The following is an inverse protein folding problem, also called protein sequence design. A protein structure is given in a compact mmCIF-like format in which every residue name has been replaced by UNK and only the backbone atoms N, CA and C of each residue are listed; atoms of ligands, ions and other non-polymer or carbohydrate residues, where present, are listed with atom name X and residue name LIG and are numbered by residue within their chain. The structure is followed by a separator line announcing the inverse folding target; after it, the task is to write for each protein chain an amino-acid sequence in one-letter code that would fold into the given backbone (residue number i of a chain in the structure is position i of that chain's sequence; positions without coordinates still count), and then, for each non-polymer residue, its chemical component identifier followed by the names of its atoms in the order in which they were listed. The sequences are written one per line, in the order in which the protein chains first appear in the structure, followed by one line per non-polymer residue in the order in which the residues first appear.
data_IF_132831538726
#
_entry.id   IF_132831538726
#
_cell.length_a   1.000
_cell.length_b   1.000
_cell.length_c   1.000
_cell.angle_alpha   90.00
_cell.angle_beta   90.00
_cell.angle_gamma   90.00
#
_symmetry.space_group_name_H-M   'P 1'
#
loop_
_entity.id
_entity.type
_entity.pdbx_description
1 polymer ?
#
# COMPACT_ATOMS: atom_id res chain seq x y z
N UNK A 1 -16.05 -1.71 -18.02
CA UNK A 1 -14.75 -1.73 -16.90
C UNK A 1 -14.79 -2.74 -16.21
N UNK A 2 -13.96 -3.85 -16.44
CA UNK A 2 -13.17 -4.82 -15.45
C UNK A 2 -12.14 -4.24 -14.30
N UNK A 3 -12.49 -4.11 -13.21
CA UNK A 3 -11.44 -3.60 -12.52
C UNK A 3 -10.58 -4.86 -12.32
N UNK A 4 -9.17 -4.56 -13.20
CA UNK A 4 -8.60 -6.00 -12.89
C UNK A 4 -8.00 -6.60 -11.58
N UNK A 5 -8.52 -7.44 -11.34
CA UNK A 5 -8.43 -8.20 -9.85
C UNK A 5 -6.74 -8.54 -10.00
N UNK A 6 -5.59 -8.13 -9.53
CA UNK A 6 -4.60 -8.11 -8.90
C UNK A 6 -4.53 -8.77 -8.13
N UNK A 7 -4.88 -10.33 -8.66
CA UNK A 7 -4.68 -11.59 -8.02
C UNK A 7 -2.69 -12.13 -8.44
N UNK A 8 -2.42 -11.25 -6.92
CA UNK A 8 -0.84 -11.57 -6.31
C UNK A 8 -0.77 -13.33 -6.75
N UNK A 9 -0.26 -14.09 -7.13
CA UNK A 9 0.18 -15.47 -7.21
C UNK A 9 0.86 -15.71 -5.79
N UNK A 10 0.00 -15.84 -4.56
CA UNK A 10 1.04 -16.27 -3.36
C UNK A 10 0.20 -18.10 -3.19
N UNK A 11 1.83 -18.56 -2.80
CA UNK A 11 1.07 -20.36 -2.23
C UNK A 11 0.67 -19.97 -0.93
N UNK A 12 -0.23 -20.84 -0.12
CA UNK A 12 -0.74 -20.57 0.90
C UNK A 12 -1.70 -19.45 1.20
N UNK A 13 -2.43 -19.02 0.31
CA UNK A 13 -3.26 -17.78 0.47
C UNK A 13 -4.37 -18.43 1.84
N UNK A 14 -4.37 -17.27 2.59
CA UNK A 14 -5.35 -17.46 3.99
C UNK A 14 -6.09 -16.50 4.14
N UNK A 15 -7.82 -16.64 4.57
CA UNK A 15 -8.33 -15.22 4.82
C UNK A 15 -8.20 -14.37 6.09
N UNK A 16 -7.48 -12.94 5.75
CA UNK A 16 -7.49 -12.34 7.07
C UNK A 16 -8.52 -12.22 7.93
N UNK A 17 -9.56 -12.80 7.78
CA UNK A 17 -10.48 -11.94 8.26
C UNK A 17 -11.28 -13.70 9.27
N UNK A 18 -11.32 -15.11 8.42
CA UNK A 18 -11.21 -16.49 9.28
C UNK A 18 -10.36 -16.91 9.39
N UNK A 19 -9.19 -16.99 8.73
CA UNK A 19 -8.37 -17.66 8.48
C UNK A 19 -8.32 -19.00 7.64
N UNK A 20 -9.23 -19.17 7.03
CA UNK A 20 -9.50 -20.17 6.16
C UNK A 20 -8.61 -20.22 5.36
N UNK A 21 -8.02 -21.07 4.63
CA UNK A 21 -6.55 -21.61 3.53
C UNK A 21 -7.96 -21.58 2.49
N UNK A 22 -6.99 -21.26 1.30
CA UNK A 22 -7.66 -21.45 -0.21
C UNK A 22 -7.43 -22.88 -0.49
N UNK A 23 -8.44 -23.20 -0.91
CA UNK A 23 -8.05 -24.43 -1.69
C UNK A 23 -8.22 -24.83 -2.84
N UNK A 24 -8.34 -23.80 -3.73
CA UNK A 24 -8.11 -22.72 -5.12
C UNK A 24 -7.45 -21.49 -5.26
N UNK A 25 -6.64 -21.04 -5.94
CA UNK A 25 -5.91 -19.74 -6.36
C UNK A 25 -7.20 -18.66 -6.29
N UNK A 26 -8.44 -18.94 -6.81
CA UNK A 26 -9.55 -17.86 -7.33
C UNK A 26 -10.35 -17.98 -6.32
N UNK A 27 -9.99 -19.13 -4.84
CA UNK A 27 -11.49 -19.12 -4.47
C UNK A 27 -11.42 -18.05 -3.15
N UNK A 28 -10.00 -17.11 -3.48
CA UNK A 28 -10.26 -15.55 -2.60
C UNK A 28 -9.48 -14.10 -3.53
N UNK A 29 -10.42 -13.25 -2.58
CA UNK A 29 -9.84 -12.16 -3.45
C UNK A 29 -9.44 -11.32 -2.73
N UNK A 30 -8.25 -10.35 -2.98
CA UNK A 30 -7.22 -9.91 -2.81
C UNK A 30 -7.79 -8.92 -2.90
N UNK A 31 -7.63 -7.99 -1.42
CA UNK A 31 -8.22 -6.64 -1.21
C UNK A 31 -7.01 -5.37 -0.88
N UNK A 32 -6.71 -4.37 -1.62
CA UNK A 32 -5.49 -3.42 -1.38
C UNK A 32 -5.72 -3.14 -0.02
N UNK A 33 -4.21 -3.13 0.58
CA UNK A 33 -3.62 -2.90 1.51
C UNK A 33 -4.53 -3.56 2.94
N UNK A 34 -5.31 -4.75 2.86
CA UNK A 34 -5.81 -5.31 3.72
C UNK A 34 -5.47 -6.91 3.80
N UNK A 35 -5.14 -7.38 2.31
CA UNK A 35 -4.82 -8.92 1.96
C UNK A 35 -5.60 -9.82 1.48
N UNK A 36 -6.07 -10.81 1.65
CA UNK A 36 -6.98 -11.85 0.82
C UNK A 36 -8.12 -12.33 1.87
N UNK A 37 -9.45 -12.63 1.31
CA UNK A 37 -10.53 -12.87 1.97
C UNK A 37 -11.32 -13.33 0.92
N UNK A 38 -11.72 -14.39 2.06
CA UNK A 38 -12.72 -15.62 0.78
C UNK A 38 -14.17 -15.13 0.77
N UNK A 39 -14.82 -15.39 -0.01
CA UNK A 39 -16.12 -15.59 -1.15
C UNK A 39 -16.89 -14.59 0.37
N UNK A 40 -17.24 -15.23 1.34
CA UNK A 40 -17.91 -15.24 2.39
C UNK A 40 -17.87 -14.11 3.26
N UNK A 41 -16.59 -13.87 3.73
CA UNK A 41 -16.09 -12.36 4.01
C UNK A 41 -16.28 -11.57 3.46
N UNK A 42 -15.73 -11.54 1.82
CA UNK A 42 -15.85 -10.46 1.26
C UNK A 42 -17.02 -10.10 1.12
N UNK A 43 -18.11 -10.48 1.32
CA UNK A 43 -19.11 -9.94 0.96
C UNK A 43 -20.23 -9.62 1.81
N UNK A 44 -19.18 -9.62 3.24
CA UNK A 44 -19.92 -9.53 4.53
C UNK A 44 -19.71 -7.36 4.26
N UNK A 45 -21.13 -6.53 4.50
CA UNK A 45 -20.91 -5.29 4.64
C UNK A 45 -19.99 -4.55 5.18
N UNK A 46 -19.29 -3.56 5.11
CA UNK A 46 -18.20 -2.88 5.99
C UNK A 46 -18.61 -1.03 5.41
N UNK A 47 -18.43 -0.39 6.83
CA UNK A 47 -18.59 1.27 6.48
C UNK A 47 -17.15 1.18 5.82
N UNK A 48 -17.29 2.50 4.57
CA UNK A 48 -16.03 3.35 4.31
C UNK A 48 -16.19 4.57 5.38
N UNK A 49 -14.48 4.82 5.66
CA UNK A 49 -14.01 5.63 6.68
C UNK A 49 -14.32 7.32 5.72
N UNK A 50 -14.60 7.17 4.94
CA UNK A 50 -14.41 8.60 4.05
C UNK A 50 -15.84 9.01 3.89
N UNK A 51 -16.54 8.64 3.61
CA UNK A 51 -18.11 8.82 3.52
C UNK A 51 -19.25 8.59 3.58
N UNK A 52 -18.93 6.85 4.91
CA UNK A 52 -19.96 6.42 5.64
C UNK A 52 -20.58 5.59 5.14
N UNK A 53 -20.50 5.37 3.82
CA UNK A 53 -21.12 4.30 2.66
C UNK A 53 -21.31 2.78 3.17
N UNK A 54 -22.12 2.11 3.60
CA UNK A 54 -21.77 0.48 3.44
C UNK A 54 -21.79 0.04 2.48
N UNK A 55 -20.58 -0.75 2.21
CA UNK A 55 -19.83 -1.05 0.92
C UNK A 55 -19.65 -2.78 1.13
N UNK A 56 -19.38 -3.68 -0.24
CA UNK A 56 -18.62 -5.11 0.53
C UNK A 56 -17.38 -4.81 0.29
N UNK A 57 -16.77 -5.76 1.90
CA UNK A 57 -15.38 -5.89 1.88
C UNK A 57 -14.54 -6.19 1.09
N UNK A 58 -14.94 -6.59 -0.14
CA UNK A 58 -13.93 -7.15 -1.39
C UNK A 58 -14.18 -5.80 -2.30
N UNK A 59 -14.76 -4.94 -2.09
CA UNK A 59 -14.85 -3.53 -3.22
C UNK A 59 -14.38 -1.94 -2.34
N UNK A 60 -14.03 -2.75 -1.20
CA UNK A 60 -12.78 -1.92 -0.55
C UNK A 60 -11.27 -1.51 -0.56
N UNK A 61 -11.21 -0.44 -0.14
CA UNK A 61 -8.93 -0.32 0.19
C UNK A 61 -9.32 0.11 1.31
N UNK A 62 -7.84 -0.57 1.80
CA UNK A 62 -6.98 0.27 3.25
C UNK A 62 -6.02 1.28 2.94
N UNK A 63 -6.10 2.23 3.50
CA UNK A 63 -4.98 3.54 3.01
C UNK A 63 -4.15 3.99 4.46
N UNK A 64 -4.14 3.85 5.08
CA UNK A 64 -3.59 4.60 6.57
C UNK A 64 -4.14 4.29 7.60
N UNK A 65 -4.84 2.77 7.82
CA UNK A 65 -5.55 2.34 8.85
C UNK A 65 -7.09 2.74 8.19
N UNK A 66 -7.13 3.54 6.97
CA UNK A 66 -9.19 3.72 7.05
C UNK A 66 -9.34 2.67 5.67
N UNK A 67 -10.52 2.30 6.12
CA UNK A 67 -11.00 1.47 5.17
C UNK A 67 -12.08 1.99 4.14
N UNK A 68 -11.60 2.56 2.81
CA UNK A 68 -12.57 3.68 2.06
C UNK A 68 -12.78 2.91 0.76
N UNK A 69 -14.13 2.95 0.21
CA UNK A 69 -14.34 2.95 -0.57
C UNK A 69 -13.76 2.98 -1.56
N UNK A 70 -13.79 2.55 -3.23
CA UNK A 70 -13.01 2.86 -4.62
C UNK A 70 -13.04 4.28 -4.68
N UNK A 71 -14.69 5.38 -4.71
CA UNK A 71 -14.35 6.38 -4.96
C UNK A 71 -13.61 7.11 -3.68
N UNK A 72 -13.73 6.77 -2.37
CA UNK A 72 -13.12 7.83 -1.55
C UNK A 72 -11.37 7.35 -1.67
N UNK A 73 -10.99 5.97 -2.00
CA UNK A 73 -9.76 5.67 -1.86
C UNK A 73 -9.05 6.20 -3.44
N UNK A 74 -9.67 6.44 -4.90
CA UNK A 74 -8.98 7.42 -6.01
C UNK A 74 -8.76 8.79 -5.38
N UNK A 75 -10.17 9.20 -4.56
CA UNK A 75 -10.10 10.75 -4.33
C UNK A 75 -8.72 10.92 -3.33
N UNK A 76 -8.49 10.15 -2.27
CA UNK A 76 -7.46 10.26 -1.38
C UNK A 76 -6.12 9.99 -2.09
N UNK A 77 -6.32 9.18 -3.16
CA UNK A 77 -5.13 8.96 -3.74
C UNK A 77 -4.95 9.47 -4.90
N UNK A 78 -5.17 10.78 -4.95
CA UNK A 78 -5.84 11.72 -6.31
C UNK A 78 -4.71 12.71 -5.26
N UNK A 79 -5.59 12.84 -4.06
CA UNK A 79 -5.25 14.34 -3.56
C UNK A 79 -3.78 14.09 -2.62
N UNK A 80 -3.19 12.82 -2.01
CA UNK A 80 -1.92 12.64 -1.70
C UNK A 80 -0.88 12.69 -1.59
N UNK A 81 -0.06 12.72 -1.21
CA UNK A 81 1.15 13.17 -1.96
C UNK A 81 1.60 11.96 -2.42
N UNK A 82 1.73 11.73 -3.12
CA UNK A 82 2.58 10.48 -3.98
C UNK A 82 4.25 10.42 -3.98
N UNK A 83 4.90 11.59 -3.65
CA UNK A 83 6.21 11.60 -3.42
C UNK A 83 6.77 12.21 -2.09
N UNK A 84 6.96 11.54 -1.08
CA UNK A 84 7.70 12.44 0.39
C UNK A 84 8.93 12.04 0.16
N UNK A 85 9.84 13.36 0.84
CA UNK A 85 10.91 13.62 0.59
C UNK A 85 11.57 13.22 2.35
N UNK A 86 12.22 12.43 2.73
CA UNK A 86 13.22 12.49 4.68
C UNK A 86 14.55 12.81 4.37
N UNK A 87 14.99 13.96 5.07
CA UNK A 87 16.75 14.04 5.61
C UNK A 87 16.47 13.20 6.64
N UNK A 88 18.36 12.67 6.10
CA UNK A 88 19.29 11.54 6.82
C UNK A 88 20.37 12.27 7.01
N UNK A 89 20.89 11.99 8.59
CA UNK A 89 22.17 12.85 8.87
C UNK A 89 23.34 11.54 8.66
N UNK A 90 24.14 11.26 7.64
CA UNK A 90 24.92 10.64 7.23
C UNK A 90 26.32 10.65 7.02
N UNK A 91 27.45 10.19 6.98
CA UNK A 91 28.86 10.65 6.44
C UNK A 91 29.39 9.53 5.46
N UNK A 92 28.71 8.77 4.65
CA UNK A 92 28.48 8.37 3.68
C UNK A 92 27.13 7.68 2.65
N UNK A 93 27.13 7.46 1.71
CA UNK A 93 25.96 7.07 1.04
C UNK A 93 25.45 5.94 1.22
N UNK A 94 26.41 4.74 1.32
CA UNK A 94 25.97 3.58 2.23
C UNK A 94 25.48 3.35 3.86
N UNK A 95 25.78 4.45 4.48
CA UNK A 95 25.15 4.46 6.09
C UNK A 95 23.67 5.67 5.86
N UNK A 96 23.46 6.27 4.61
CA UNK A 96 22.39 6.87 4.08
C UNK A 96 21.69 6.37 3.53
N UNK A 97 22.07 5.39 2.79
CA UNK A 97 21.03 4.06 2.20
C UNK A 97 20.43 2.89 3.24
N UNK A 98 21.32 2.36 4.37
CA UNK A 98 20.53 1.77 5.13
C UNK A 98 19.81 2.50 6.49
N UNK A 99 20.28 3.74 6.49
CA UNK A 99 19.22 4.62 7.48
C UNK A 99 17.72 5.05 6.72
N UNK A 100 18.15 5.12 5.79
CA UNK A 100 16.73 5.31 4.61
C UNK A 100 15.45 4.16 4.30
N UNK A 101 16.23 3.10 4.36
CA UNK A 101 15.60 1.32 4.22
C UNK A 101 15.01 1.21 5.74
N UNK A 102 15.78 1.58 6.99
CA UNK A 102 14.88 1.22 8.25
C UNK A 102 14.16 2.31 8.64
N UNK A 103 14.67 3.68 7.88
CA UNK A 103 13.41 4.72 8.63
C UNK A 103 12.17 4.68 7.23
N UNK A 104 11.89 3.42 6.91
CA UNK A 104 10.90 4.00 5.37
C UNK A 104 9.38 4.40 6.08
N UNK A 105 8.96 4.87 5.60
CA UNK A 105 7.42 5.31 5.98
C UNK A 105 6.59 4.35 5.71
N UNK A 106 5.76 3.95 6.29
CA UNK A 106 4.70 3.16 5.92
C UNK A 106 3.79 3.33 4.75
N UNK A 107 3.78 2.44 4.10
CA UNK A 107 2.84 2.33 3.24
C UNK A 107 3.38 3.26 1.57
N UNK A 108 5.00 3.64 1.85
CA UNK A 108 6.45 3.84 0.61
C UNK A 108 7.25 2.98 0.47
N UNK A 109 7.60 3.00 -0.96
CA UNK A 109 8.49 2.28 -1.15
C UNK A 109 9.77 3.32 -1.24
N UNK A 110 10.68 3.29 -1.18
CA UNK A 110 12.34 3.98 -1.51
C UNK A 110 12.70 3.90 -2.99
N UNK A 111 12.43 4.71 -3.73
CA UNK A 111 12.92 5.70 -4.83
C UNK A 111 14.41 5.52 -4.92
N UNK A 112 14.63 6.38 -4.42
CA UNK A 112 16.18 7.08 -4.41
C UNK A 112 17.19 7.78 -3.19
N UNK A 113 17.88 7.99 -3.46
CA UNK A 113 18.82 8.88 -2.22
C UNK A 113 19.82 9.99 -2.73
N UNK A 114 19.70 11.02 -2.49
CA UNK A 114 20.94 11.78 -2.90
C UNK A 114 21.47 13.06 -1.84
N UNK A 115 22.61 12.90 -2.27
CA UNK A 115 23.40 14.12 -0.78
C UNK A 115 22.86 15.70 -1.40
N UNK A 116 22.02 16.13 0.12
CA UNK A 116 21.27 17.28 -0.50
C UNK A 116 22.48 18.22 -0.93
N UNK A 117 22.91 19.16 -1.70
CA UNK A 117 23.46 20.33 -2.58
C UNK A 117 23.84 20.90 -1.27
N UNK A 118 23.36 21.50 -0.48
CA UNK A 118 24.01 22.61 0.54
C UNK A 118 24.77 21.89 1.68
N UNK A 119 25.19 20.51 1.51
CA UNK A 119 25.81 19.80 3.32
C UNK A 119 26.15 18.67 2.25
N UNK A 120 27.22 18.12 3.07
CA UNK A 120 28.13 17.15 3.19
C UNK A 120 28.01 15.74 3.86
N UNK A 121 26.51 15.88 4.51
CA UNK A 121 26.17 15.05 5.68
C UNK A 121 24.94 14.95 5.28
N UNK A 122 23.96 15.74 4.83
CA UNK A 122 22.51 15.59 4.69
C UNK A 122 22.09 14.96 3.42
N UNK A 123 21.73 13.70 3.57
CA UNK A 123 21.05 13.01 2.41
C UNK A 123 19.48 13.21 2.35
N UNK A 124 19.19 13.28 1.42
CA UNK A 124 17.52 13.48 0.74
C UNK A 124 17.29 12.23 0.35
N UNK A 125 16.41 11.49 1.39
CA UNK A 125 15.30 9.73 1.02
C UNK A 125 14.15 10.51 -0.02
N UNK A 126 13.87 10.11 -0.89
CA UNK A 126 12.92 9.81 -1.94
C UNK A 126 12.15 8.86 -2.01
N UNK A 127 10.85 8.80 -1.50
CA UNK A 127 9.73 7.51 -1.47
C UNK A 127 8.70 7.69 -2.38
N UNK A 128 7.91 7.37 -2.89
CA UNK A 128 6.98 6.85 -3.26
C UNK A 128 6.08 6.17 -3.20
N UNK A 129 4.61 6.25 -3.14
CA UNK A 129 3.54 5.83 -2.38
C UNK A 129 3.56 3.64 -3.12
N UNK A 130 3.56 3.06 -2.01
CA UNK A 130 3.39 1.63 -2.80
C UNK A 130 1.93 1.10 -3.73
N UNK A 131 1.02 1.95 -3.47
CA UNK A 131 0.18 1.70 -4.52
C UNK A 131 0.60 1.92 -6.29
N UNK A 132 1.02 3.29 -5.74
CA UNK A 132 1.43 3.83 -7.05
C UNK A 132 2.93 3.09 -7.64
N UNK A 133 3.88 3.11 -7.15
CA UNK A 133 4.95 2.12 -7.62
C UNK A 133 4.81 0.89 -8.04
N UNK A 134 3.09 0.07 -7.28
CA UNK A 134 3.32 -1.25 -7.97
C UNK A 134 2.72 -1.24 -9.52
N UNK A 135 1.66 -0.14 -9.32
CA UNK A 135 1.26 0.36 -10.30
C UNK A 135 1.75 0.38 -12.03
N UNK A 136 3.21 0.85 -12.03
CA UNK A 136 3.92 1.28 -12.72
C UNK A 136 4.78 -0.10 -13.31
N UNK A 137 4.42 -1.24 -12.71
CA UNK A 137 5.34 -2.51 -13.15
C UNK A 137 4.50 -3.06 -13.51
N UNK A 138 3.32 -2.97 -14.25
CA UNK A 138 2.16 -3.63 -14.38
C UNK A 138 1.93 -3.16 -16.22
#
# INVERSE_FOLDING_TARGET
MMLGHLGKRAENIVCRVCGAVAEKPDSHHYVTGFGYVCRRCGLQPVVCDGCGAKVRRMTVTVLRGRTLCLNCYRVEREKGEKRIFKEHSANSVEEAFAAALENSPEGYVFVGIRLKPSSKQVWVAEYEREDIFLSRCS
#
